data_IF_750416829808
#
_entry.id   IF_750416829808
#
_cell.length_a   1.000
_cell.length_b   1.000
_cell.length_c   1.000
_cell.angle_alpha   90.00
_cell.angle_beta   90.00
_cell.angle_gamma   90.00
#
_symmetry.space_group_name_H-M   'P 1'
#
loop_
_entity.id
_entity.type
_entity.pdbx_description
1 polymer ?
#
# COMPACT_ATOMS: atom_id res chain seq x y z
N UNK A 1 7.37 14.36 28.46
CA UNK A 1 6.86 14.35 27.26
C UNK A 1 7.90 13.95 26.72
N UNK A 2 7.74 12.87 25.53
CA UNK A 2 9.23 12.71 24.32
C UNK A 2 8.91 14.00 23.76
N UNK A 3 9.96 14.07 22.74
CA UNK A 3 9.94 15.44 22.04
C UNK A 3 9.20 14.86 20.98
N UNK A 4 8.47 15.99 20.48
CA UNK A 4 7.72 15.51 18.91
C UNK A 4 8.71 15.47 17.63
N UNK A 5 8.33 14.61 17.25
CA UNK A 5 9.47 14.07 15.78
C UNK A 5 9.50 15.77 14.69
N UNK A 6 10.15 15.50 14.41
CA UNK A 6 10.80 16.79 13.53
C UNK A 6 9.68 17.25 12.51
N UNK A 7 9.52 16.07 11.79
CA UNK A 7 7.88 16.20 10.93
C UNK A 7 6.87 16.68 11.64
N UNK A 8 6.45 16.39 12.86
CA UNK A 8 5.15 16.64 13.45
C UNK A 8 5.00 18.11 13.80
N UNK A 9 6.63 18.33 14.34
CA UNK A 9 7.14 20.00 14.50
C UNK A 9 6.55 20.77 13.60
N UNK A 10 7.24 20.22 12.26
CA UNK A 10 6.95 21.38 11.32
C UNK A 10 5.50 21.22 10.50
N UNK A 11 4.84 19.80 10.84
CA UNK A 11 3.25 19.90 11.02
C UNK A 11 2.30 20.61 11.27
N UNK A 12 2.42 21.08 12.68
CA UNK A 12 2.14 21.87 13.73
C UNK A 12 2.28 22.90 13.22
N UNK A 13 3.08 23.31 12.98
CA UNK A 13 3.58 25.22 12.74
C UNK A 13 3.27 25.37 11.25
N UNK A 14 3.00 24.13 10.56
CA UNK A 14 2.62 24.40 9.47
C UNK A 14 0.63 24.47 9.13
N UNK A 15 0.11 23.87 10.08
CA UNK A 15 -1.00 24.22 10.39
C UNK A 15 -1.26 25.24 10.76
N UNK A 16 -1.04 25.91 12.02
CA UNK A 16 -0.86 26.92 12.29
C UNK A 16 -0.34 28.38 11.58
N UNK A 17 0.09 27.84 10.57
CA UNK A 17 0.08 28.82 9.03
C UNK A 17 -0.88 28.64 8.16
N UNK A 18 -1.55 27.75 8.01
CA UNK A 18 -3.05 27.45 7.33
C UNK A 18 -3.98 28.24 8.00
N UNK A 19 -4.04 28.28 9.44
CA UNK A 19 -5.28 28.73 10.15
C UNK A 19 -5.09 30.73 10.14
N UNK A 20 -3.44 31.19 9.84
CA UNK A 20 -3.38 32.67 9.91
C UNK A 20 -3.21 32.48 8.59
N UNK A 21 -3.55 32.08 7.03
CA UNK A 21 -3.58 32.40 5.91
C UNK A 21 -5.10 32.54 5.78
N UNK A 22 -5.86 31.67 6.38
CA UNK A 22 -7.46 31.21 6.25
C UNK A 22 -7.60 32.97 6.66
N UNK A 23 -7.16 33.27 8.24
CA UNK A 23 -7.89 34.24 8.91
C UNK A 23 -7.65 35.82 8.56
N UNK A 24 -6.27 35.82 7.58
CA UNK A 24 -5.74 36.90 7.24
C UNK A 24 -6.86 37.43 5.98
N UNK A 25 -7.10 36.44 5.16
CA UNK A 25 -8.57 36.40 4.65
C UNK A 25 -10.17 37.07 5.12
N UNK A 26 -10.31 36.17 6.01
CA UNK A 26 -12.15 36.40 6.59
C UNK A 26 -11.90 36.66 7.59
N UNK A 27 -11.22 36.68 8.58
CA UNK A 27 -11.22 37.70 9.75
C UNK A 27 -11.39 39.56 9.16
N UNK A 28 -11.72 40.25 9.29
CA UNK A 28 -12.03 41.61 8.89
C UNK A 28 -12.62 42.44 10.20
N UNK A 29 -11.97 43.46 10.23
CA UNK A 29 -12.74 44.41 11.47
C UNK A 29 -13.93 44.93 10.77
N UNK A 30 -14.70 45.68 12.01
CA UNK A 30 -15.87 46.23 11.59
C UNK A 30 -15.52 47.66 10.46
N UNK A 31 -14.51 47.83 10.11
CA UNK A 31 -14.26 48.78 8.96
C UNK A 31 -13.78 48.48 7.56
N UNK A 32 -14.13 46.79 7.76
CA UNK A 32 -13.83 45.71 6.43
C UNK A 32 -12.14 45.62 5.89
N UNK A 33 -11.43 46.17 7.12
CA UNK A 33 -10.37 45.72 7.04
C UNK A 33 -9.19 44.24 7.10
N UNK A 34 -8.30 43.92 7.13
CA UNK A 34 -7.53 42.73 7.77
C UNK A 34 -7.17 42.94 9.29
N UNK A 35 -7.60 42.05 10.08
CA UNK A 35 -7.23 42.38 11.15
C UNK A 35 -5.42 41.61 11.47
N UNK A 36 -5.03 41.04 10.25
CA UNK A 36 -4.05 40.34 10.61
C UNK A 36 -3.27 40.61 8.99
N UNK A 37 -1.59 41.09 9.18
CA UNK A 37 -1.21 41.61 7.49
C UNK A 37 -0.31 40.57 7.29
N UNK A 38 0.36 39.40 7.95
CA UNK A 38 1.17 38.66 7.58
C UNK A 38 0.90 37.42 8.15
N UNK A 39 1.33 36.06 7.65
CA UNK A 39 1.22 34.93 8.33
C UNK A 39 2.36 35.12 9.63
N UNK A 40 2.41 34.69 10.88
CA UNK A 40 3.76 35.02 11.85
C UNK A 40 4.54 32.98 11.62
N UNK A 41 4.04 32.23 11.10
CA UNK A 41 4.57 31.15 10.41
C UNK A 41 5.61 31.54 9.40
N UNK A 42 5.81 32.40 8.51
CA UNK A 42 6.22 32.75 7.59
C UNK A 42 7.86 33.25 7.73
N UNK A 43 7.99 33.05 9.31
CA UNK A 43 9.34 34.21 9.78
C UNK A 43 10.11 32.55 10.16
N UNK A 44 9.94 31.29 10.15
CA UNK A 44 10.51 30.02 10.11
C UNK A 44 10.74 29.69 8.96
N UNK A 45 10.53 30.61 7.63
CA UNK A 45 11.19 30.58 6.29
C UNK A 45 12.66 31.24 6.07
N UNK A 46 12.39 32.69 6.91
CA UNK A 46 13.21 33.68 6.77
C UNK A 46 13.91 33.10 8.07
N UNK A 47 13.93 33.06 8.67
CA UNK A 47 15.08 32.36 9.53
C UNK A 47 15.70 30.68 9.31
N UNK A 48 15.47 30.31 8.27
CA UNK A 48 15.45 28.93 7.98
C UNK A 48 15.51 27.89 8.99
N UNK A 49 14.67 28.02 9.93
CA UNK A 49 14.11 27.36 11.10
C UNK A 49 13.81 26.09 11.07
N UNK A 50 12.72 25.55 10.02
CA UNK A 50 12.57 24.25 9.48
C UNK A 50 13.12 23.20 9.68
N UNK A 51 12.82 22.30 10.02
CA UNK A 51 13.42 21.14 10.35
C UNK A 51 13.21 20.46 9.34
N UNK A 52 14.52 19.82 8.84
CA UNK A 52 15.29 18.55 7.81
C UNK A 52 14.06 17.42 7.57
N UNK A 53 13.11 17.35 6.97
CA UNK A 53 12.64 16.63 6.29
C UNK A 53 12.80 15.47 5.93
N UNK A 54 13.89 14.47 6.41
CA UNK A 54 14.53 12.88 6.01
C UNK A 54 13.41 12.07 5.68
N UNK A 55 13.61 12.21 4.36
CA UNK A 55 12.42 10.84 4.10
C UNK A 55 12.98 9.52 4.07
N UNK A 56 12.71 8.58 4.93
CA UNK A 56 13.00 7.17 5.64
C UNK A 56 12.92 6.42 4.39
N UNK A 57 14.00 5.64 3.89
CA UNK A 57 14.47 5.15 2.49
C UNK A 57 14.56 3.31 3.32
N UNK A 58 13.08 3.13 4.28
CA UNK A 58 12.84 1.91 4.58
C UNK A 58 12.77 0.68 3.12
N UNK A 59 13.39 -0.10 3.49
CA UNK A 59 12.92 -1.21 2.84
C UNK A 59 13.67 -3.00 2.95
N UNK A 60 13.19 -3.69 2.94
CA UNK A 60 13.45 -5.34 2.63
C UNK A 60 14.88 -5.14 1.48
N UNK A 61 16.21 -6.33 2.29
CA UNK A 61 16.63 -5.75 1.10
C UNK A 61 16.88 -7.39 0.03
N UNK A 62 17.18 -7.73 -0.81
CA UNK A 62 17.02 -9.23 -1.53
C UNK A 62 17.08 -10.00 -0.23
N UNK A 63 18.45 -10.54 0.01
CA UNK A 63 18.92 -11.11 0.82
C UNK A 63 18.25 -11.98 1.71
N UNK A 64 17.57 -11.05 2.19
CA UNK A 64 16.41 -11.04 3.14
C UNK A 64 15.08 -11.55 3.09
N UNK A 65 14.74 -11.74 1.76
CA UNK A 65 13.43 -11.77 0.93
C UNK A 65 12.97 -13.31 1.83
N UNK A 66 13.98 -14.28 1.67
CA UNK A 66 13.56 -15.47 0.96
C UNK A 66 13.03 -15.78 3.18
N UNK A 67 13.49 -15.36 3.77
CA UNK A 67 13.75 -15.41 5.39
C UNK A 67 11.95 -14.88 5.97
N UNK A 68 12.31 -13.36 5.10
CA UNK A 68 10.46 -12.89 5.55
C UNK A 68 9.32 -13.40 4.88
N UNK A 69 9.83 -13.83 3.70
CA UNK A 69 8.57 -14.89 3.07
C UNK A 69 8.10 -16.49 3.88
N UNK A 70 9.36 -16.99 4.26
CA UNK A 70 8.67 -18.05 4.75
C UNK A 70 8.12 -17.93 6.54
N UNK A 71 8.85 -17.11 7.20
CA UNK A 71 8.37 -16.61 8.69
C UNK A 71 6.80 -16.12 8.60
N UNK A 72 6.60 -15.22 7.48
CA UNK A 72 5.45 -14.85 7.29
C UNK A 72 4.51 -16.27 6.64
N UNK A 73 4.73 -16.80 6.23
CA UNK A 73 4.03 -18.87 6.04
C UNK A 73 3.82 -19.37 6.71
N UNK A 74 4.71 -19.59 7.73
CA UNK A 74 5.35 -20.17 9.29
C UNK A 74 4.59 -19.68 10.03
N UNK A 75 4.63 -18.74 10.79
CA UNK A 75 3.74 -17.94 11.55
C UNK A 75 2.20 -17.86 11.21
N UNK A 76 1.69 -17.84 10.13
CA UNK A 76 0.09 -17.84 9.45
C UNK A 76 -0.32 -19.09 9.57
N UNK A 77 0.48 -20.66 9.44
CA UNK A 77 0.19 -22.11 9.49
C UNK A 77 0.17 -21.96 10.53
N UNK A 78 1.15 -21.53 11.39
CA UNK A 78 0.98 -22.25 13.24
C UNK A 78 -0.79 -22.06 13.71
N UNK A 79 -0.65 -23.74 14.12
CA UNK A 79 -1.82 -24.05 14.81
C UNK A 79 -1.67 -22.97 15.85
N UNK A 80 -3.04 -22.09 15.83
CA UNK A 80 -3.17 -21.81 17.87
C UNK A 80 -2.98 -22.45 19.10
N UNK A 81 -1.93 -21.91 19.69
CA UNK A 81 -1.71 -22.52 20.89
C UNK A 81 -3.03 -22.99 21.83
N UNK A 82 -4.13 -22.45 21.60
CA UNK A 82 -5.31 -22.50 22.52
C UNK A 82 -6.57 -22.55 20.98
N UNK A 83 -7.76 -22.98 21.87
CA UNK A 83 -8.97 -22.91 20.69
C UNK A 83 -9.43 -21.22 21.00
N UNK A 84 -8.97 -20.62 20.62
CA UNK A 84 -8.83 -19.01 20.56
C UNK A 84 -8.79 -19.16 18.83
N UNK A 85 -9.73 -18.31 18.54
CA UNK A 85 -9.57 -17.86 16.83
C UNK A 85 -9.09 -17.01 17.05
N UNK A 86 -7.50 -16.62 15.77
CA UNK A 86 -6.52 -15.96 15.48
C UNK A 86 -6.85 -15.42 13.61
N UNK A 87 -6.00 -14.13 13.88
CA UNK A 87 -6.13 -13.61 12.35
C UNK A 87 -4.76 -13.95 11.27
N UNK A 88 -3.98 -15.03 12.19
CA UNK A 88 -2.59 -15.37 11.57
C UNK A 88 -2.82 -15.47 10.33
N UNK A 89 -3.75 -16.71 9.71
CA UNK A 89 -3.59 -17.26 8.01
C UNK A 89 -4.12 -15.62 8.12
N UNK A 90 -4.71 -15.44 8.06
CA UNK A 90 -5.56 -13.71 6.67
C UNK A 90 -4.19 -12.80 6.96
N UNK A 91 -4.03 -12.04 8.32
CA UNK A 91 -2.52 -11.31 7.99
C UNK A 91 -1.17 -11.67 7.43
N UNK A 92 -0.84 -12.78 7.42
CA UNK A 92 0.70 -13.74 6.58
C UNK A 92 -0.04 -13.62 5.08
N UNK A 93 -1.38 -13.74 4.43
CA UNK A 93 -1.88 -13.23 3.34
C UNK A 93 -1.95 -11.90 3.27
N UNK A 94 -2.35 -11.30 3.85
CA UNK A 94 -1.99 -9.55 4.05
C UNK A 94 -0.47 -8.66 4.08
N UNK A 95 -0.14 -9.76 4.69
CA UNK A 95 1.54 -9.42 3.87
C UNK A 95 2.31 -9.88 2.68
N UNK A 96 2.04 -10.45 2.52
CA UNK A 96 2.45 -11.38 1.36
C UNK A 96 2.02 -10.73 -0.07
N UNK A 97 0.38 -10.42 0.17
CA UNK A 97 0.19 -9.66 -0.87
C UNK A 97 0.41 -8.29 -0.82
N UNK A 98 0.88 -7.34 0.38
CA UNK A 98 1.70 -6.09 0.18
C UNK A 98 2.55 -5.85 -0.64
N UNK A 99 3.35 -7.47 -0.48
CA UNK A 99 5.04 -7.53 -0.69
C UNK A 99 4.80 -7.55 -2.59
N UNK A 100 3.78 -8.63 -2.78
CA UNK A 100 3.30 -8.61 -4.18
C UNK A 100 3.00 -8.05 -4.83
N UNK A 101 2.14 -7.13 -4.31
CA UNK A 101 1.03 -6.04 -5.41
C UNK A 101 1.49 -4.83 -5.20
N UNK A 102 2.47 -4.10 -3.86
CA UNK A 102 2.62 -3.00 -3.61
C UNK A 102 1.75 -1.48 -2.89
N UNK A 103 0.60 -2.64 -2.71
CA UNK A 103 -1.19 -1.70 -2.34
C UNK A 103 -0.47 -0.81 -1.31
N UNK A 104 -1.08 0.29 -0.33
CA UNK A 104 -0.45 0.35 0.48
C UNK A 104 -1.21 -0.35 1.70
N UNK A 105 -0.80 -0.22 2.87
CA UNK A 105 -1.13 -0.91 4.24
C UNK A 105 -2.55 -0.71 4.35
N UNK A 106 -3.19 0.97 4.54
CA UNK A 106 -4.55 1.30 4.90
C UNK A 106 -5.40 0.96 4.12
N UNK A 107 -5.12 0.73 2.73
CA UNK A 107 -6.13 -0.18 1.80
C UNK A 107 -6.44 -1.12 1.87
N UNK A 108 -5.85 -2.01 2.50
CA UNK A 108 -5.71 -3.45 2.75
C UNK A 108 -7.03 -4.10 3.12
N UNK A 109 -7.79 -3.50 4.05
CA UNK A 109 -8.98 -3.12 5.23
C UNK A 109 -9.76 -2.70 3.82
N UNK A 110 -10.14 -2.47 3.02
CA UNK A 110 -10.66 -1.46 1.50
C UNK A 110 -11.36 -2.41 0.41
N UNK A 111 -10.95 -3.91 0.77
CA UNK A 111 -10.57 -4.78 -0.84
C UNK A 111 -12.06 -5.96 -0.08
N UNK A 112 -13.06 -6.04 -0.88
CA UNK A 112 -14.39 -6.08 -1.02
C UNK A 112 -14.32 -7.03 -1.81
N UNK A 113 -14.66 -8.96 -1.65
CA UNK A 113 -14.57 -9.93 -2.41
C UNK A 113 -15.60 -9.49 -3.94
N UNK A 114 -16.27 -8.19 -3.71
CA UNK A 114 -16.69 -8.00 -5.06
C UNK A 114 -16.40 -7.03 -5.94
N UNK A 115 -15.21 -6.81 -5.78
CA UNK A 115 -13.93 -6.46 -6.14
C UNK A 115 -12.88 -6.73 -7.12
N UNK A 116 -12.95 -7.86 -6.84
CA UNK A 116 -12.00 -8.70 -7.54
C UNK A 116 -12.79 -9.26 -8.89
N UNK A 117 -11.72 -8.88 -10.11
CA UNK A 117 -12.34 -9.25 -11.29
C UNK A 117 -11.60 -10.55 -11.76
N UNK A 118 -11.90 -11.49 -11.29
CA UNK A 118 -10.96 -12.77 -11.77
C UNK A 118 -11.08 -13.37 -12.77
N UNK A 119 -11.79 -12.47 -14.26
CA UNK A 119 -11.32 -12.88 -15.29
C UNK A 119 -9.76 -12.39 -15.83
N UNK A 120 -9.68 -11.16 -14.96
CA UNK A 120 -8.29 -10.22 -15.19
C UNK A 120 -6.59 -10.43 -14.23
N UNK A 121 -7.47 -11.26 -13.08
CA UNK A 121 -6.69 -11.04 -12.02
C UNK A 121 -6.54 -9.79 -11.23
N UNK A 122 -7.16 -9.03 -11.40
CA UNK A 122 -7.42 -7.56 -10.78
C UNK A 122 -9.01 -7.36 -9.24
N UNK A 123 -7.90 -6.26 -8.78
CA UNK A 123 -9.07 -5.70 -7.86
C UNK A 123 -9.46 -4.12 -8.78
N UNK A 124 -10.56 -3.51 -9.12
CA UNK A 124 -11.37 -2.51 -9.36
C UNK A 124 -12.22 -1.76 -8.17
N UNK A 125 -11.35 -1.19 -7.67
CA UNK A 125 -11.69 -0.33 -6.53
C UNK A 125 -12.72 1.05 -7.12
N UNK A 126 -13.62 1.00 -6.95
CA UNK A 126 -14.42 1.98 -7.79
C UNK A 126 -14.23 3.41 -6.89
N UNK A 127 -14.64 4.70 -8.11
CA UNK A 127 -14.50 5.70 -7.70
C UNK A 127 -15.09 6.10 -6.44
N UNK A 128 -15.35 7.29 -5.47
CA UNK A 128 -15.51 7.42 -4.00
C UNK A 128 -17.14 7.67 -4.02
N UNK A 129 -17.57 8.34 -5.07
CA UNK A 129 -19.18 8.14 -5.65
C UNK A 129 -19.98 7.44 -5.66
N UNK A 130 -19.29 6.42 -6.29
CA UNK A 130 -19.82 5.04 -6.34
C UNK A 130 -19.81 3.67 -5.79
N UNK A 131 -19.02 4.12 -4.23
CA UNK A 131 -18.71 3.49 -3.08
C UNK A 131 -19.93 3.38 -2.35
N UNK A 132 -20.53 2.29 -1.98
CA UNK A 132 -21.50 1.86 -1.22
C UNK A 132 -21.25 2.23 0.20
N UNK A 133 -20.05 2.31 0.66
CA UNK A 133 -19.35 3.17 2.35
C UNK A 133 -18.20 3.69 1.44
N UNK A 134 -18.26 5.28 2.21
CA UNK A 134 -17.11 6.06 1.69
C UNK A 134 -15.86 5.65 2.03
N UNK A 135 -15.80 4.79 3.48
CA UNK A 135 -14.52 4.38 3.71
C UNK A 135 -13.88 3.46 3.04
N UNK A 136 -14.68 2.69 2.41
CA UNK A 136 -13.94 1.87 1.63
C UNK A 136 -13.19 2.05 0.18
N UNK A 137 -13.02 4.16 0.01
CA UNK A 137 -12.83 4.49 -1.28
C UNK A 137 -11.24 4.47 -0.83
N UNK A 138 -10.77 4.68 -2.07
CA UNK A 138 -9.42 4.99 -2.09
C UNK A 138 -9.01 6.39 -1.76
N UNK A 139 -7.68 7.15 -1.38
CA UNK A 139 -6.99 7.63 -1.38
C UNK A 139 -7.45 9.23 -2.23
N UNK A 140 -7.15 8.80 -3.52
CA UNK A 140 -7.28 9.36 -4.37
C UNK A 140 -8.75 9.99 -5.19
N UNK A 141 -9.38 9.28 -4.44
CA UNK A 141 -11.13 8.85 -4.48
C UNK A 141 -11.60 8.45 -5.98
N UNK A 142 -10.32 8.50 -7.01
CA UNK A 142 -10.63 7.71 -8.50
C UNK A 142 -11.14 6.63 -8.50
N UNK A 143 -11.52 6.03 -9.46
CA UNK A 143 -11.32 4.46 -9.91
C UNK A 143 -10.08 3.75 -9.75
N UNK A 144 -9.41 2.81 -9.46
CA UNK A 144 -8.10 2.43 -9.82
C UNK A 144 -8.26 0.87 -10.31
N UNK A 145 -7.55 0.91 -10.77
CA UNK A 145 -7.25 -1.16 -11.33
C UNK A 145 -6.18 -1.58 -11.01
N UNK A 146 -5.84 -2.28 -9.50
CA UNK A 146 -4.94 -2.99 -8.94
C UNK A 146 -4.72 -4.42 -9.56
N UNK A 147 -3.75 -4.75 -11.28
CA UNK A 147 -3.84 -5.87 -11.41
C UNK A 147 -2.73 -6.55 -11.04
N UNK A 148 -2.93 -7.57 -10.47
CA UNK A 148 -2.23 -8.59 -9.63
C UNK A 148 -1.41 -9.35 -10.16
N UNK A 149 -0.22 -10.27 -10.13
CA UNK A 149 0.83 -10.78 -10.34
C UNK A 149 0.17 -12.56 -9.45
N UNK A 150 0.62 -13.39 -10.48
CA UNK A 150 -0.20 -14.75 -9.42
C UNK A 150 -0.06 -14.61 -8.28
N UNK A 151 0.84 -14.45 -7.25
CA UNK A 151 1.22 -15.25 -6.65
C UNK A 151 0.50 -13.50 -5.04
N UNK A 152 0.58 -12.56 -5.55
CA UNK A 152 -0.37 -11.59 -4.79
C UNK A 152 -2.44 -12.41 -5.30
N UNK A 153 -2.53 -12.97 -6.66
CA UNK A 153 -3.74 -13.56 -5.90
C UNK A 153 -4.39 -14.44 -5.97
N UNK A 154 -2.94 -15.43 -5.49
CA UNK A 154 -3.21 -16.63 -4.38
C UNK A 154 -3.34 -16.37 -2.98
N UNK A 155 -2.85 -14.97 -2.77
CA UNK A 155 -2.70 -14.92 -1.19
C UNK A 155 -4.62 -13.96 -1.58
N UNK A 156 -5.21 -13.78 -2.18
CA UNK A 156 -6.05 -12.86 -2.37
C UNK A 156 -7.11 -14.13 -2.04
N UNK A 157 -6.99 -15.06 -3.07
CA UNK A 157 -7.63 -16.20 -3.05
C UNK A 157 -7.73 -16.94 -1.44
N UNK A 158 -6.66 -17.52 -0.70
CA UNK A 158 -6.10 -17.73 0.08
C UNK A 158 -6.94 -17.11 1.59
N UNK A 159 -7.02 -15.97 1.43
CA UNK A 159 -7.57 -14.71 2.95
C UNK A 159 -9.31 -14.61 2.59
N UNK A 160 -9.25 -14.94 0.95
CA UNK A 160 -11.18 -14.70 1.20
C UNK A 160 -11.58 -15.98 1.41
N UNK A 161 -10.78 -17.21 1.43
CA UNK A 161 -11.12 -18.41 2.23
C UNK A 161 -11.68 -18.74 3.61
N UNK A 162 -10.70 -17.69 4.25
CA UNK A 162 -10.59 -17.79 5.81
C UNK A 162 -11.93 -17.14 6.58
N UNK A 163 -12.83 -16.71 5.56
CA UNK A 163 -13.68 -15.44 5.92
C UNK A 163 -14.80 -15.78 5.21
N UNK A 164 -16.48 -15.95 5.98
CA UNK A 164 -17.56 -15.65 5.19
C UNK A 164 -18.45 -14.14 4.87
N UNK A 165 -17.07 -13.23 5.29
CA UNK A 165 -17.82 -11.96 4.98
C UNK A 165 -17.88 -10.99 4.04
N UNK A 166 -17.45 -9.98 3.90
CA UNK A 166 -17.45 -9.10 2.25
C UNK A 166 -16.48 -8.81 2.16
N UNK A 167 -15.31 -8.68 3.29
CA UNK A 167 -13.89 -8.43 2.66
C UNK A 167 -12.94 -9.60 2.69
N UNK A 168 -12.15 -9.29 1.71
CA UNK A 168 -11.53 -10.29 1.41
C UNK A 168 -10.27 -10.13 2.60
N UNK A 169 -9.78 -9.35 3.54
CA UNK A 169 -8.86 -9.26 4.61
C UNK A 169 -10.20 -9.08 5.88
N UNK A 170 -10.40 -10.24 6.53
CA UNK A 170 -11.22 -9.92 8.18
C UNK A 170 -10.44 -10.42 9.06
N UNK A 171 -10.07 -9.46 9.94
CA UNK A 171 -9.65 -9.77 11.31
C UNK A 171 -10.89 -10.91 12.37
N UNK A 172 -10.23 -11.44 13.17
CA UNK A 172 -11.18 -12.34 14.25
C UNK A 172 -12.65 -10.82 14.65
N UNK A 173 -13.55 -11.94 14.62
CA UNK A 173 -15.08 -11.05 15.32
C UNK A 173 -14.66 -9.41 14.17
N UNK A 174 -14.18 -9.12 13.48
CA UNK A 174 -13.55 -8.10 12.91
C UNK A 174 -14.33 -8.06 11.34
N UNK A 175 -15.01 -7.21 10.90
CA UNK A 175 -15.27 -7.29 9.34
C UNK A 175 -14.02 -7.11 8.38
N UNK A 176 -13.09 -6.35 9.32
CA UNK A 176 -11.64 -5.88 8.17
C UNK A 176 -10.91 -6.65 9.19
N UNK A 177 -9.82 -6.61 8.73
CA UNK A 177 -8.22 -6.92 9.23
C UNK A 177 -7.39 -5.40 9.96
N UNK A 178 -7.38 -5.10 10.78
CA UNK A 178 -7.07 -4.02 11.37
C UNK A 178 -5.94 -3.89 11.53
N UNK A 179 -5.10 -2.05 10.82
CA UNK A 179 -3.79 -2.01 11.20
C UNK A 179 -3.04 -2.45 12.21
N UNK A 180 -3.43 -2.42 13.53
CA UNK A 180 -3.02 -3.31 14.37
C UNK A 180 -2.32 -5.18 14.71
N UNK A 181 -3.78 -5.57 13.81
CA UNK A 181 -3.34 -6.75 13.93
C UNK A 181 -2.03 -6.98 12.11
N UNK A 182 -1.65 -6.32 11.67
CA UNK A 182 -0.89 -6.48 10.46
C UNK A 182 0.46 -5.82 11.50
N UNK A 183 0.36 -4.67 11.75
CA UNK A 183 1.65 -4.50 13.07
C UNK A 183 2.48 -5.95 13.45
N UNK A 184 1.34 -6.02 14.47
CA UNK A 184 1.79 -6.96 15.24
C UNK A 184 2.11 -8.62 14.88
N UNK A 185 1.07 -8.82 13.89
CA UNK A 185 1.81 -10.17 12.64
C UNK A 185 3.97 -9.37 12.64
N UNK A 186 3.69 -8.14 11.56
CA UNK A 186 4.98 -7.90 11.25
C UNK A 186 6.33 -8.28 12.65
N UNK A 187 5.74 -7.59 13.71
CA UNK A 187 6.26 -7.87 14.89
C UNK A 187 7.20 -9.25 15.15
N UNK A 188 6.16 -10.33 15.05
CA UNK A 188 6.18 -11.53 15.08
C UNK A 188 7.33 -11.87 13.97
N UNK A 189 7.06 -11.52 12.80
CA UNK A 189 8.24 -11.85 11.87
C UNK A 189 9.30 -11.20 12.00
N UNK A 190 9.54 -10.21 12.86
CA UNK A 190 10.74 -9.35 13.13
C UNK A 190 11.23 -10.29 14.31
N UNK A 191 10.70 -10.57 15.38
CA UNK A 191 11.22 -11.52 16.59
C UNK A 191 11.66 -12.97 15.91
N UNK A 192 11.42 -13.69 14.24
CA UNK A 192 12.18 -14.66 14.43
C UNK A 192 13.14 -14.44 13.26
N UNK A 193 13.65 -12.93 13.02
CA UNK A 193 14.72 -13.06 11.91
C UNK A 193 15.80 -12.67 13.23
N UNK A 194 17.15 -13.16 12.27
CA UNK A 194 18.46 -13.46 13.41
C UNK A 194 18.49 -11.67 13.63
N UNK A 195 18.53 -10.61 13.45
CA UNK A 195 18.79 -9.64 13.49
C UNK A 195 17.57 -8.70 14.31
N UNK A 196 16.88 -9.16 14.50
CA UNK A 196 15.15 -8.55 14.91
C UNK A 196 15.08 -7.49 14.46
N UNK A 197 15.33 -7.31 12.77
CA UNK A 197 15.00 -5.96 12.21
C UNK A 197 13.76 -5.33 12.36
N UNK A 198 13.58 -4.22 12.70
CA UNK A 198 12.15 -3.83 12.65
C UNK A 198 11.16 -3.53 11.34
N UNK A 199 10.03 -4.09 11.34
CA UNK A 199 9.03 -4.01 10.25
C UNK A 199 8.54 -3.50 10.01
N UNK A 200 8.63 -2.09 9.66
CA UNK A 200 6.94 -0.82 9.60
C UNK A 200 6.34 -1.74 8.67
N UNK A 201 5.01 -1.09 8.98
CA UNK A 201 3.95 -1.87 7.96
C UNK A 201 4.11 -1.16 5.99
N UNK A 202 4.39 -0.12 6.20
CA UNK A 202 5.22 1.04 4.71
C UNK A 202 6.32 0.01 4.16
N UNK A 203 6.77 -0.70 5.07
CA UNK A 203 7.99 -1.32 4.15
C UNK A 203 7.73 -2.54 3.38
N UNK A 204 7.08 -3.20 3.26
CA UNK A 204 6.16 -4.38 2.15
C UNK A 204 6.03 -3.53 0.60
N UNK A 205 5.72 -2.09 0.74
CA UNK A 205 5.50 -1.22 -0.07
C UNK A 205 6.79 -0.87 -1.02
N UNK A 206 7.36 -0.39 0.00
CA UNK A 206 8.94 0.31 -0.11
C UNK A 206 9.49 -1.26 -1.06
N UNK A 207 9.91 -1.55 -0.19
CA UNK A 207 10.54 -2.85 -1.00
C UNK A 207 9.61 -3.29 -2.53
N UNK A 208 8.59 -3.46 -2.76
CA UNK A 208 7.95 -3.76 -3.84
C UNK A 208 8.12 -2.97 -4.97
N UNK A 209 8.55 -1.27 -4.69
CA UNK A 209 8.99 -0.23 -5.04
C UNK A 209 10.27 -0.73 -5.79
N UNK A 210 11.15 -0.55 -4.61
CA UNK A 210 12.50 -0.94 -5.26
C UNK A 210 12.71 -1.98 -5.87
N UNK A 211 12.11 -3.02 -6.04
CA UNK A 211 12.27 -4.64 -6.30
C UNK A 211 12.06 -4.49 -7.78
N UNK A 212 10.59 -3.34 -7.91
CA UNK A 212 10.50 -3.17 -9.26
C UNK A 212 10.81 -2.44 -10.31
N UNK A 213 11.81 -1.39 -9.63
CA UNK A 213 13.29 -0.33 -10.04
C UNK A 213 14.02 -1.52 -10.66
N UNK A 214 14.96 -2.51 -9.63
CA UNK A 214 15.58 -3.64 -9.57
C UNK A 214 15.63 -4.27 -11.16
N UNK A 215 13.71 -4.90 -11.05
CA UNK A 215 13.80 -5.52 -12.09
C UNK A 215 13.01 -4.93 -13.24
N UNK A 216 13.38 -3.61 -13.76
CA UNK A 216 13.81 -2.80 -15.07
C UNK A 216 12.17 -2.24 -15.41
N UNK A 217 11.36 -2.20 -14.60
CA UNK A 217 10.21 -1.51 -14.24
C UNK A 217 10.12 -0.45 -14.53
N UNK A 218 10.07 0.44 -15.70
CA UNK A 218 10.07 1.93 -15.81
C UNK A 218 8.85 2.91 -14.95
N UNK A 219 9.20 3.76 -14.63
CA UNK A 219 8.87 4.60 -13.61
C UNK A 219 6.91 4.98 -13.51
N UNK A 220 6.57 5.08 -14.58
CA UNK A 220 5.45 5.37 -15.23
C UNK A 220 4.93 3.76 -14.56
N UNK A 221 5.31 2.38 -15.27
CA UNK A 221 4.46 1.96 -14.96
C UNK A 221 4.72 1.52 -12.95
N UNK A 222 5.57 1.47 -12.26
CA UNK A 222 5.22 1.81 -10.94
C UNK A 222 4.99 2.46 -10.16
N UNK A 223 4.33 4.00 -10.89
CA UNK A 223 3.65 4.54 -10.44
C UNK A 223 2.05 4.44 -10.53
N UNK A 224 1.52 3.61 -11.87
CA UNK A 224 0.43 2.73 -12.11
C UNK A 224 0.48 1.52 -11.22
N UNK A 225 1.45 0.78 -10.73
CA UNK A 225 1.17 -0.52 -10.47
C UNK A 225 0.91 0.03 -8.77
N UNK A 226 1.05 1.10 -8.42
CA UNK A 226 1.36 1.39 -6.86
C UNK A 226 0.23 2.38 -6.44
N UNK A 227 -0.75 2.73 -7.79
CA UNK A 227 -1.37 3.96 -7.87
C UNK A 227 -1.19 5.51 -7.01
N UNK A 228 0.29 5.82 -7.35
CA UNK A 228 1.04 6.80 -7.07
C UNK A 228 0.35 8.14 -7.42
N UNK A 229 -0.10 9.23 -6.50
CA UNK A 229 -0.15 9.79 -7.57
C UNK A 229 0.66 11.08 -7.78
N UNK A 230 0.78 11.96 -9.11
CA UNK A 230 2.18 12.79 -9.74
C UNK A 230 2.48 13.48 -8.60
N UNK A 231 1.97 14.11 -7.60
CA UNK A 231 1.84 15.43 -6.61
C UNK A 231 2.73 14.99 -6.10
N UNK A 232 3.93 15.38 -6.37
CA UNK A 232 5.19 15.28 -5.14
C UNK A 232 6.63 15.07 -5.32
N UNK A 233 7.00 14.77 -6.48
CA UNK A 233 8.44 14.82 -7.31
C UNK A 233 8.35 15.38 -8.52
N UNK A 234 9.12 16.57 -9.01
CA UNK A 234 9.13 16.91 -10.40
C UNK A 234 8.13 15.88 -11.61
N UNK A 235 7.38 16.45 -11.60
CA UNK A 235 6.00 16.16 -12.74
C UNK A 235 6.34 15.90 -13.53
N UNK A 236 6.82 14.47 -14.38
CA UNK A 236 7.29 14.52 -15.84
C UNK A 236 5.94 15.09 -16.16
N UNK A 237 5.70 15.79 -16.66
CA UNK A 237 4.19 16.80 -17.45
C UNK A 237 3.54 15.12 -18.24
N UNK A 238 4.63 14.58 -19.10
CA UNK A 238 4.25 13.75 -20.19
C UNK A 238 3.35 12.62 -19.17
N UNK A 239 3.70 12.02 -18.07
CA UNK A 239 3.10 11.18 -17.46
C UNK A 239 1.49 11.07 -17.51
N UNK A 240 0.95 12.29 -17.41
CA UNK A 240 -0.31 12.35 -17.72
C UNK A 240 -1.11 12.27 -18.89
N UNK A 241 -0.37 11.84 -19.94
CA UNK A 241 -0.59 11.09 -21.59
C UNK A 241 -0.54 10.11 -21.56
N UNK A 242 -0.59 9.28 -20.69
CA UNK A 242 0.45 7.71 -21.15
C UNK A 242 -0.89 7.12 -20.56
N UNK A 243 -1.19 6.33 -21.18
CA UNK A 243 -2.20 4.85 -21.14
C UNK A 243 -1.16 3.73 -20.80
N UNK A 244 -1.68 2.97 -20.06
CA UNK A 244 -1.21 1.63 -19.88
C UNK A 244 -2.20 0.26 -20.27
N UNK A 245 -2.14 -0.56 -21.09
CA UNK A 245 -3.26 -1.26 -21.58
C UNK A 245 -2.57 -2.47 -20.49
N UNK A 246 -3.76 -3.51 -19.76
CA UNK A 246 -3.70 -4.16 -18.60
C UNK A 246 -2.42 -5.04 -18.88
N UNK A 247 -2.32 -5.57 -20.09
CA UNK A 247 -1.27 -6.59 -20.53
C UNK A 247 0.02 -5.72 -20.04
N UNK A 248 0.05 -4.77 -20.29
CA UNK A 248 1.75 -3.98 -20.05
C UNK A 248 1.38 -3.83 -18.49
N UNK A 249 1.08 -3.82 -17.73
CA UNK A 249 0.60 -3.39 -16.56
C UNK A 249 0.94 -4.98 -15.82
N UNK A 250 0.35 -5.91 -16.18
CA UNK A 250 0.48 -7.75 -15.66
C UNK A 250 1.71 -8.09 -16.24
N UNK A 251 2.49 -7.54 -17.40
CA UNK A 251 4.02 -7.64 -17.89
C UNK A 251 4.65 -7.06 -16.70
N UNK A 252 4.45 -6.10 -15.98
CA UNK A 252 5.07 -5.57 -15.41
C UNK A 252 5.05 -5.51 -13.77
N UNK A 253 4.05 -6.14 -13.53
CA UNK A 253 4.14 -7.08 -12.21
C UNK A 253 4.22 -8.57 -12.28
N UNK A 254 4.77 -8.97 -13.49
CA UNK A 254 4.90 -10.20 -12.94
C UNK A 254 6.72 -10.15 -13.49
N UNK A 255 7.28 -9.20 -13.85
CA UNK A 255 8.92 -8.99 -13.69
C UNK A 255 8.76 -8.82 -12.40
N UNK A 256 8.35 -7.90 -11.38
CA UNK A 256 8.36 -8.10 -9.88
C UNK A 256 8.15 -8.72 -9.28
N UNK A 257 7.08 -9.91 -9.30
CA UNK A 257 7.28 -11.49 -8.91
C UNK A 257 8.52 -12.16 -9.56
N UNK A 258 8.71 -12.45 -10.51
CA UNK A 258 9.94 -12.84 -11.13
C UNK A 258 11.34 -12.72 -10.35
N UNK A 259 11.33 -11.18 -9.32
CA UNK A 259 12.55 -10.12 -9.48
C UNK A 259 12.93 -11.03 -7.68
N UNK A 260 10.86 -10.82 -6.76
CA UNK A 260 10.91 -11.16 -5.83
C UNK A 260 11.36 -13.05 -5.47
N UNK A 261 10.87 -13.66 -6.73
CA UNK A 261 11.60 -15.54 -6.20
C UNK A 261 13.02 -15.46 -6.79
N UNK A 262 13.14 -14.84 -7.37
CA UNK A 262 15.24 -14.61 -7.68
C UNK A 262 15.95 -14.20 -6.79
N UNK A 263 15.20 -13.30 -5.92
CA UNK A 263 16.12 -12.94 -5.07
C UNK A 263 15.80 -13.69 -3.57
N UNK A 264 14.60 -14.56 -3.30
CA UNK A 264 14.01 -14.92 -2.20
C UNK A 264 14.73 -16.58 -2.26
N UNK A 265 15.03 -17.15 -3.27
CA UNK A 265 15.30 -18.27 -3.75
C UNK A 265 13.82 -19.34 -2.94
N UNK A 266 13.24 -18.56 -3.27
CA UNK A 266 11.92 -19.97 -2.61
C UNK A 266 10.79 -19.79 -3.47
N UNK A 267 10.08 -21.72 -3.58
CA UNK A 267 9.51 -22.38 -4.34
C UNK A 267 8.24 -21.54 -4.44
N UNK A 268 7.39 -21.18 -5.40
CA UNK A 268 6.55 -20.59 -6.04
C UNK A 268 5.06 -21.19 -5.23
N UNK A 269 5.14 -22.48 -5.62
CA UNK A 269 4.10 -22.97 -4.92
C UNK A 269 3.63 -23.09 -3.15
N UNK A 270 4.83 -23.33 -2.95
CA UNK A 270 4.67 -23.12 -1.58
C UNK A 270 4.40 -21.52 -1.18
N UNK A 271 4.88 -20.94 -1.77
CA UNK A 271 3.97 -19.36 -1.53
C UNK A 271 2.62 -19.09 -1.98
N UNK A 272 2.41 -19.40 -3.18
CA UNK A 272 0.80 -20.08 -3.34
C UNK A 272 0.24 -20.27 -2.80
N UNK A 273 0.97 -21.45 -1.84
CA UNK A 273 -0.49 -22.43 -0.70
C UNK A 273 -1.46 -23.24 -1.48
N UNK A 274 -0.68 -23.56 -2.85
CA UNK A 274 -1.31 -24.47 -3.59
C UNK A 274 -2.20 -24.09 -4.82
N UNK A 275 -2.56 -22.79 -4.56
CA UNK A 275 -3.21 -22.02 -5.18
C UNK A 275 -3.23 -21.92 -6.53
N UNK A 276 -1.63 -21.80 -7.21
CA UNK A 276 -1.16 -22.04 -8.27
C UNK A 276 -1.64 -22.96 -9.23
N UNK A 277 -2.29 -24.07 -8.96
CA UNK A 277 -2.48 -25.00 -9.77
C UNK A 277 -4.41 -24.87 -10.27
N UNK A 278 -4.70 -24.08 -9.38
CA UNK A 278 -6.34 -23.86 -9.42
C UNK A 278 -6.58 -22.63 -10.31
N UNK A 279 -5.50 -21.52 -10.93
CA UNK A 279 -5.75 -20.29 -11.43
C UNK A 279 -6.53 -20.83 -12.63
N UNK A 280 -7.63 -20.53 -13.08
CA UNK A 280 -7.97 -20.28 -14.23
C UNK A 280 -7.34 -19.38 -14.87
N UNK A 281 -6.93 -19.97 -17.04
CA UNK A 281 -6.41 -18.76 -17.68
C UNK A 281 -7.02 -17.23 -17.65
N UNK A 282 -6.62 -16.28 -17.76
CA UNK A 282 -6.78 -14.98 -17.85
C UNK A 282 -7.30 -14.76 -19.09
N UNK A 283 -8.49 -13.80 -19.04
CA UNK A 283 -9.23 -13.16 -20.29
C UNK A 283 -8.20 -12.33 -21.11
N UNK A 284 -7.50 -12.87 -22.18
CA UNK A 284 -6.63 -12.03 -23.34
C UNK A 284 -7.09 -10.82 -23.78
N UNK A 285 -8.46 -11.50 -24.07
CA UNK A 285 -8.83 -10.40 -24.90
C UNK A 285 -9.31 -8.98 -24.06
N UNK A 286 -9.85 -9.32 -22.64
CA UNK A 286 -10.05 -7.46 -21.78
C UNK A 286 -8.59 -7.36 -21.65
N UNK A 287 -7.59 -8.08 -21.41
CA UNK A 287 -6.44 -7.57 -20.96
C UNK A 287 -5.66 -6.48 -22.06
N UNK A 288 -5.57 -6.65 -23.46
CA UNK A 288 -5.18 -6.40 -24.20
C UNK A 288 -6.06 -4.97 -25.25
N UNK A 289 -7.48 -5.02 -24.33
CA UNK A 289 -8.26 -3.58 -24.90
C UNK A 289 -8.40 -2.59 -24.06
N UNK A 290 -8.61 -3.24 -22.62
CA UNK A 290 -8.48 -1.90 -21.72
C UNK A 290 -7.33 -1.70 -20.87
N UNK A 291 -7.32 -0.30 -20.80
CA UNK A 291 -6.39 0.40 -20.60
C UNK A 291 -6.63 1.33 -18.73
N UNK A 292 -5.40 1.68 -18.29
CA UNK A 292 -5.07 1.99 -17.06
C UNK A 292 -4.78 3.50 -17.08
N UNK A 293 -5.09 4.42 -16.44
CA UNK A 293 -4.51 5.62 -16.43
C UNK A 293 -3.91 5.74 -15.26
N UNK A 294 -2.75 7.18 -14.84
CA UNK A 294 -3.10 7.99 -13.13
C UNK A 294 -3.82 9.15 -13.00
#
# INVERSE_FOLDING_TARGET
>A
MSEPRNRSANKAVTLLGSIFSYAIVVVLDDANQRIYDFNPVDIMTTIKKWHKNKRSKIRVNPEELGAIISASIEIGDKAPLREVPTSFKTASAAVLFMLFSGIRPGEIGKIRKEYVCHKTRSIIFPARDQVKRKCDALKNAEEFHLVLNDSAYCQLLYAAKQNSGDYVFAGVEQEKLSEANVRDFLTKISNQLLDKKHLPRKILRASFISIAERAGVGAFYIKVLCNHSGQGQSVDVTDGYKSAYLTEIRNATTKVESEIYDSAKIDKGIVCRGYLSTLKPLDAKILQVKSVSL
#
